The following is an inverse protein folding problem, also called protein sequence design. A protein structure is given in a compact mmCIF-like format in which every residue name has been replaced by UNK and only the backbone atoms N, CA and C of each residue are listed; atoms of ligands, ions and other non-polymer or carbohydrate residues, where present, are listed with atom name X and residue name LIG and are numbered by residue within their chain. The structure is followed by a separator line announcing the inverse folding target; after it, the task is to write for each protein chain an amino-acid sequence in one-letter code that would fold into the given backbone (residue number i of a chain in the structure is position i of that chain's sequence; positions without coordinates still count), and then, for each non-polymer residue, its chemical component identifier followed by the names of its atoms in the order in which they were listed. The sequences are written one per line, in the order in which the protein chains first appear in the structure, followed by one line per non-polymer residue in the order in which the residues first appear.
data_IF_099340960775
#
_entry.id   IF_099340960775
#
_cell.length_a   1.000
_cell.length_b   1.000
_cell.length_c   1.000
_cell.angle_alpha   90.00
_cell.angle_beta   90.00
_cell.angle_gamma   90.00
#
_symmetry.space_group_name_H-M   'P 1'
#
loop_
_entity.id
_entity.type
_entity.pdbx_description
1 polymer ?
#
# COMPACT_ATOMS: atom_id res chain seq x y z
N UNK A 1 0.25 -13.72 19.80
CA UNK A 1 0.62 -12.73 19.24
C UNK A 1 1.52 -13.06 18.66
N UNK A 2 1.93 -13.20 17.10
CA UNK A 2 2.03 -12.48 16.07
C UNK A 2 2.30 -11.68 15.46
N UNK A 3 4.05 -11.05 15.09
CA UNK A 3 3.90 -9.81 14.54
C UNK A 3 4.72 -9.94 12.83
N UNK A 4 3.54 -9.01 12.63
CA UNK A 4 3.96 -9.88 10.72
C UNK A 4 3.96 -8.08 9.89
N UNK A 5 5.46 -8.44 9.01
CA UNK A 5 5.64 -7.46 8.37
C UNK A 5 5.15 -7.48 6.75
N UNK A 6 4.74 -7.38 5.97
CA UNK A 6 4.58 -7.53 4.67
C UNK A 6 5.32 -6.20 4.20
N UNK A 7 5.63 -6.69 3.00
CA UNK A 7 6.69 -6.00 2.12
C UNK A 7 5.85 -6.02 0.59
N UNK A 8 5.28 -5.21 -0.18
CA UNK A 8 4.85 -5.61 -1.23
C UNK A 8 4.66 -4.47 -2.63
N UNK A 9 5.12 -4.77 -3.64
CA UNK A 9 5.31 -3.41 -4.52
C UNK A 9 3.95 -3.60 -5.50
N UNK A 10 2.60 -4.48 -4.89
CA UNK A 10 1.49 -4.85 -5.43
C UNK A 10 0.72 -4.41 -4.56
N UNK A 11 0.54 -4.12 -3.40
CA UNK A 11 -0.72 -3.59 -2.83
C UNK A 11 -1.50 -2.53 -3.49
N UNK A 12 -2.80 -2.45 -3.40
CA UNK A 12 -3.55 -1.33 -3.98
C UNK A 12 -3.18 -0.09 -3.35
N UNK A 13 -3.11 1.07 -3.98
CA UNK A 13 -4.08 2.18 -3.34
C UNK A 13 -5.04 2.63 -4.23
N UNK A 14 -5.47 4.36 -3.12
CA UNK A 14 -6.68 4.63 -3.78
C UNK A 14 -6.18 5.58 -5.06
N UNK A 15 -5.20 5.48 -6.03
CA UNK A 15 -5.24 5.80 -7.64
C UNK A 15 -5.38 4.45 -8.59
N UNK A 16 -5.19 3.33 -7.72
CA UNK A 16 -5.10 2.01 -8.68
C UNK A 16 -6.03 1.06 -7.87
N UNK A 17 -7.28 1.11 -7.27
CA UNK A 17 -8.21 0.08 -6.62
C UNK A 17 -8.07 -1.07 -6.86
N UNK A 18 -8.06 -1.46 -8.33
CA UNK A 18 -7.38 -2.65 -8.95
C UNK A 18 -6.57 -3.33 -8.89
N UNK A 19 -5.55 -2.78 -8.47
CA UNK A 19 -4.35 -3.23 -8.52
C UNK A 19 -4.14 -4.39 -7.80
N UNK A 20 -3.78 -5.79 -7.68
CA UNK A 20 -3.25 -6.38 -7.12
C UNK A 20 -3.99 -6.75 -5.67
N UNK A 21 -5.49 -6.65 -6.01
CA UNK A 21 -6.77 -6.93 -5.62
C UNK A 21 -6.45 -8.38 -4.54
N UNK A 22 -5.77 -9.41 -4.94
CA UNK A 22 -5.16 -10.29 -4.30
C UNK A 22 -4.37 -10.39 -3.30
N UNK A 23 -3.58 -9.23 -3.14
CA UNK A 23 -2.67 -9.10 -2.05
C UNK A 23 -3.18 -8.84 -1.18
N UNK A 24 -4.54 -7.78 -1.26
CA UNK A 24 -4.88 -6.88 -0.57
C UNK A 24 -6.16 -8.01 0.42
N UNK A 25 -6.37 -9.00 -0.15
CA UNK A 25 -7.24 -10.27 0.21
C UNK A 25 -6.61 -10.61 1.00
N UNK A 26 -5.14 -11.19 0.74
CA UNK A 26 -4.45 -12.21 1.40
C UNK A 26 -3.99 -11.16 3.21
N UNK A 27 -3.14 -10.04 2.57
CA UNK A 27 -3.23 -8.97 3.96
C UNK A 27 -4.68 -8.90 4.88
N UNK A 28 -5.72 -8.39 4.05
CA UNK A 28 -6.62 -8.56 4.96
C UNK A 28 -7.11 -9.83 5.72
N UNK A 29 -6.73 -10.54 5.75
CA UNK A 29 -7.12 -12.12 5.64
C UNK A 29 -6.13 -12.48 6.97
N UNK A 30 -4.91 -12.19 6.77
CA UNK A 30 -3.81 -11.70 7.69
C UNK A 30 -4.58 -11.52 8.98
N UNK A 31 -4.53 -10.05 8.67
CA UNK A 31 -5.36 -9.11 9.50
C UNK A 31 -6.14 -9.37 10.39
N UNK A 32 -7.35 -9.80 9.62
CA UNK A 32 -8.40 -10.60 10.29
C UNK A 32 -7.96 -11.88 11.98
N UNK A 33 -6.88 -12.27 12.24
CA UNK A 33 -6.62 -13.40 12.86
C UNK A 33 -5.93 -12.72 14.21
N UNK A 34 -7.32 -13.29 15.18
CA UNK A 34 -7.51 -12.05 16.37
C UNK A 34 -5.29 -11.99 17.00
N UNK A 35 -5.12 -12.90 17.07
CA UNK A 35 -3.89 -13.34 17.41
C UNK A 35 -2.45 -12.31 16.34
N UNK A 36 -2.61 -11.59 15.29
CA UNK A 36 -1.58 -11.17 14.34
C UNK A 36 -1.95 -9.41 14.69
N UNK A 37 -0.61 -9.37 14.64
CA UNK A 37 -0.15 -7.85 14.25
C UNK A 37 0.34 -7.59 12.88
N UNK A 38 -0.47 -7.14 11.83
CA UNK A 38 0.00 -7.08 10.70
C UNK A 38 0.40 -5.23 10.37
N UNK A 39 1.69 -5.27 9.71
CA UNK A 39 1.86 -3.95 9.22
C UNK A 39 2.28 -4.25 7.82
N UNK A 40 2.17 -3.72 6.87
CA UNK A 40 2.02 -3.46 5.32
C UNK A 40 2.96 -2.69 5.25
N UNK A 41 3.85 -3.08 4.21
CA UNK A 41 4.67 -1.41 3.79
C UNK A 41 5.04 -1.51 2.05
N UNK A 42 4.10 -1.10 1.05
CA UNK A 42 3.86 -0.40 -0.05
C UNK A 42 4.76 0.44 -0.79
N UNK A 43 5.67 0.28 -1.22
CA UNK A 43 6.97 1.27 -1.85
C UNK A 43 6.27 2.27 -2.92
N UNK A 44 5.79 3.14 -3.02
CA UNK A 44 5.15 4.36 -3.95
C UNK A 44 6.54 4.59 -4.85
N UNK A 45 6.96 4.41 -6.29
CA UNK A 45 8.36 4.99 -7.39
C UNK A 45 7.40 6.46 -7.64
N UNK A 46 8.08 7.28 -7.12
CA UNK A 46 8.04 8.51 -7.68
C UNK A 46 9.42 9.18 -8.03
N UNK A 47 9.14 9.81 -9.48
CA UNK A 47 10.48 10.31 -9.48
C UNK A 47 10.97 11.91 -8.59
N UNK A 48 12.02 12.13 -9.01
CA UNK A 48 12.22 13.57 -8.17
C UNK A 48 11.47 14.73 -8.32
N UNK A 49 11.47 15.54 -7.16
CA UNK A 49 10.74 16.58 -7.93
C UNK A 49 11.26 17.37 -9.27
N UNK A 50 10.89 18.56 -9.99
CA UNK A 50 9.56 18.67 -9.95
C UNK A 50 8.59 17.64 -10.93
N UNK A 51 9.37 16.52 -11.81
CA UNK A 51 8.68 15.21 -12.13
C UNK A 51 7.63 14.54 -11.47
N UNK A 52 8.07 14.51 -10.01
CA UNK A 52 6.70 13.71 -9.22
C UNK A 52 5.41 14.39 -9.53
N UNK A 53 5.42 15.42 -9.71
CA UNK A 53 3.90 16.04 -10.08
C UNK A 53 3.47 16.05 -11.55
N UNK A 54 4.30 15.78 -12.28
CA UNK A 54 3.77 15.02 -13.87
C UNK A 54 1.80 14.32 -13.97
N UNK A 55 1.56 14.32 -14.55
CA UNK A 55 -0.18 13.73 -14.89
C UNK A 55 -0.02 12.28 -14.36
N UNK A 56 0.92 11.93 -14.45
CA UNK A 56 0.87 10.47 -14.64
C UNK A 56 1.28 10.05 -12.79
N UNK A 57 1.94 10.97 -12.34
CA UNK A 57 2.84 10.72 -10.87
C UNK A 57 1.66 11.69 -9.90
N UNK A 58 0.87 12.33 -10.23
CA UNK A 58 -0.04 13.57 -9.41
C UNK A 58 -0.70 13.29 -8.10
N UNK A 59 -1.17 11.52 -8.72
CA UNK A 59 -2.14 11.09 -8.21
C UNK A 59 -1.53 9.88 -6.62
N UNK A 60 -0.32 9.72 -7.02
CA UNK A 60 0.38 9.23 -6.41
C UNK A 60 1.17 9.76 -5.57
N UNK A 61 1.64 11.10 -5.42
CA UNK A 61 2.52 12.00 -5.23
C UNK A 61 1.16 12.51 -3.69
N UNK A 62 0.08 12.92 -3.94
CA UNK A 62 -0.94 12.50 -3.23
C UNK A 62 -1.45 11.86 -2.49
N UNK A 63 -1.32 10.56 -2.13
CA UNK A 63 -1.38 9.50 -1.52
C UNK A 63 -0.78 9.99 0.01
N UNK A 64 -1.80 9.52 1.01
CA UNK A 64 -1.35 9.65 2.12
C UNK A 64 -0.02 8.52 2.73
N UNK A 65 0.88 9.25 3.39
CA UNK A 65 2.07 8.25 3.53
C UNK A 65 1.95 6.77 4.31
N UNK A 66 0.30 7.14 5.68
CA UNK A 66 0.45 6.11 6.08
C UNK A 66 -0.92 6.03 6.25
N UNK A 67 -1.94 4.54 6.55
CA UNK A 67 -3.56 4.57 6.05
C UNK A 67 -3.57 3.56 7.42
N UNK A 68 -4.45 3.80 7.81
CA UNK A 68 -4.95 2.28 9.39
C UNK A 68 -6.01 2.11 8.49
N UNK A 69 -6.28 0.74 8.22
CA UNK A 69 -7.48 -0.29 7.55
C UNK A 69 -7.62 -1.39 8.31
#
# INVERSE_FOLDING_TARGET
MLRVLTLSSLFPDASRPNFGVFVERQALGLAAHPDVELKLVAPVGLPPWPMSRLGRYAALDGLPRHEDW
#
